data_IF_348682895315
#
_entry.id   IF_348682895315
#
_cell.length_a   1.000
_cell.length_b   1.000
_cell.length_c   1.000
_cell.angle_alpha   90.00
_cell.angle_beta   90.00
_cell.angle_gamma   90.00
#
_symmetry.space_group_name_H-M   'P 1'
#
loop_
_entity.id
_entity.type
_entity.pdbx_description
1 polymer ?
#
# COMPACT_ATOMS: atom_id res chain seq x y z
N UNK A 1 3.93 13.76 1.29
CA UNK A 1 4.18 13.35 2.89
C UNK A 1 2.72 12.55 3.09
N UNK A 2 1.59 12.89 2.85
CA UNK A 2 0.72 11.80 2.75
C UNK A 2 0.50 10.37 2.42
N UNK A 3 1.70 9.92 2.09
CA UNK A 3 1.76 8.26 1.57
C UNK A 3 2.65 7.82 2.79
N UNK A 4 3.35 8.59 3.59
CA UNK A 4 4.23 8.34 4.44
C UNK A 4 3.47 8.08 6.04
N UNK A 5 2.72 9.44 5.53
CA UNK A 5 1.67 8.92 7.22
C UNK A 5 0.63 7.88 7.17
N UNK A 6 0.12 7.83 5.93
CA UNK A 6 -0.53 6.68 5.81
C UNK A 6 0.19 5.21 5.77
N UNK A 7 1.57 5.27 5.39
CA UNK A 7 2.06 3.98 5.89
C UNK A 7 2.36 3.69 6.88
N UNK A 8 2.39 4.57 8.28
CA UNK A 8 2.90 4.73 9.31
C UNK A 8 4.49 4.02 9.52
N UNK A 9 5.55 4.64 8.69
CA UNK A 9 6.42 4.28 8.18
C UNK A 9 7.68 5.16 8.03
N UNK A 10 9.21 4.88 8.20
CA UNK A 10 10.05 6.04 7.41
C UNK A 10 10.16 5.62 6.13
N UNK A 11 10.49 7.01 5.40
CA UNK A 11 10.70 7.31 3.86
C UNK A 11 11.47 6.29 3.50
N UNK A 12 12.66 5.68 4.08
CA UNK A 12 13.62 4.68 3.60
C UNK A 12 12.78 3.25 3.89
N UNK A 13 12.57 3.08 4.25
CA UNK A 13 10.92 1.74 4.13
C UNK A 13 10.46 1.70 3.37
N UNK A 14 9.37 3.00 3.60
CA UNK A 14 8.44 2.82 2.40
C UNK A 14 8.94 3.29 1.06
N UNK A 15 9.99 3.61 0.67
CA UNK A 15 10.77 4.01 -0.45
C UNK A 15 11.10 2.25 -0.99
N UNK A 16 11.83 1.61 -0.06
CA UNK A 16 12.28 0.07 -0.27
C UNK A 16 10.66 -0.77 -0.63
N UNK A 17 9.74 -0.42 0.18
CA UNK A 17 8.40 -1.19 -0.12
C UNK A 17 8.14 -0.72 -1.37
N UNK A 18 8.36 0.08 -1.45
CA UNK A 18 7.16 0.76 -3.14
C UNK A 18 8.06 0.38 -4.06
N UNK A 19 9.35 -0.06 -4.07
CA UNK A 19 10.53 -0.67 -5.04
C UNK A 19 10.06 -2.01 -5.16
N UNK A 20 10.15 -3.18 -4.60
CA UNK A 20 9.14 -4.29 -4.26
C UNK A 20 8.08 -4.40 -5.00
N UNK A 21 7.61 -3.52 -4.65
CA UNK A 21 6.06 -3.34 -5.23
C UNK A 21 6.05 -3.40 -6.93
N UNK A 22 6.65 -2.26 -7.20
CA UNK A 22 6.68 -1.94 -8.37
C UNK A 22 7.40 -3.26 -9.32
N UNK A 23 8.84 -4.21 -8.78
CA UNK A 23 9.45 -4.95 -9.33
C UNK A 23 8.18 -6.06 -9.63
N UNK A 24 7.34 -6.07 -8.94
CA UNK A 24 6.50 -6.96 -8.72
C UNK A 24 5.01 -6.74 -9.92
N UNK A 25 5.48 -5.50 -10.16
CA UNK A 25 4.43 -4.93 -11.44
C UNK A 25 2.67 -4.50 -10.60
N UNK A 26 2.57 -4.53 -9.14
CA UNK A 26 1.42 -4.24 -8.36
C UNK A 26 1.47 -2.42 -8.86
N UNK A 27 2.24 -1.65 -8.41
CA UNK A 27 2.50 -0.15 -8.50
C UNK A 27 3.51 0.00 -9.64
N UNK A 28 2.53 1.37 -10.10
CA UNK A 28 3.50 2.43 -11.10
C UNK A 28 3.71 3.70 -10.47
N UNK A 29 4.95 4.29 -10.58
CA UNK A 29 5.41 5.57 -10.06
C UNK A 29 5.48 6.97 -11.12
N UNK A 30 4.64 7.65 -11.17
CA UNK A 30 4.58 9.14 -12.06
C UNK A 30 5.55 9.91 -11.33
N UNK A 31 6.11 10.91 -12.25
CA UNK A 31 6.18 12.39 -12.13
C UNK A 31 4.91 12.98 -12.59
N UNK A 32 4.91 14.06 -11.61
CA UNK A 32 3.89 15.26 -12.15
C UNK A 32 4.28 15.81 -12.96
N UNK A 33 4.01 16.09 -14.02
CA UNK A 33 4.88 16.98 -15.24
C UNK A 33 4.57 18.43 -14.85
N UNK A 34 3.89 19.17 -13.77
CA UNK A 34 4.08 20.46 -13.52
C UNK A 34 4.94 20.60 -11.73
N UNK A 35 5.17 19.06 -11.78
CA UNK A 35 6.06 19.50 -10.30
C UNK A 35 7.42 18.38 -10.37
N UNK A 36 8.54 18.68 -10.81
CA UNK A 36 8.80 16.94 -10.69
C UNK A 36 9.58 16.29 -9.18
N UNK A 37 9.45 17.22 -7.78
CA UNK A 37 9.73 17.13 -6.81
C UNK A 37 8.30 16.13 -6.40
N UNK A 38 7.45 16.02 -6.91
CA UNK A 38 5.85 15.56 -6.62
C UNK A 38 5.87 14.01 -7.31
N UNK A 39 6.30 13.02 -6.71
CA UNK A 39 5.70 11.81 -7.10
C UNK A 39 4.54 11.18 -6.53
N UNK A 40 3.79 10.28 -7.56
CA UNK A 40 2.58 9.37 -7.54
C UNK A 40 2.71 8.11 -7.59
N UNK A 41 1.86 7.47 -7.07
CA UNK A 41 2.11 6.18 -6.98
C UNK A 41 0.80 5.66 -7.11
N UNK A 42 0.58 4.48 -7.83
CA UNK A 42 -1.13 4.31 -8.31
C UNK A 42 -0.57 2.92 -8.74
N UNK A 43 -2.02 1.75 -8.05
CA UNK A 43 -2.29 0.39 -8.20
C UNK A 43 -1.85 0.18 -9.69
N UNK A 44 -1.77 -0.57 -10.53
CA UNK A 44 -1.73 -1.08 -11.11
C UNK A 44 -2.97 -1.93 -11.48
N UNK A 45 -3.75 -2.54 -12.61
CA UNK A 45 -4.48 -3.61 -12.56
C UNK A 45 -4.43 -4.91 -11.65
N UNK A 46 -3.35 -5.29 -11.92
CA UNK A 46 -2.67 -6.27 -11.15
C UNK A 46 -3.03 -6.12 -9.83
N UNK A 47 -2.42 -4.99 -9.42
CA UNK A 47 -2.48 -4.24 -7.88
C UNK A 47 -3.52 -4.35 -7.60
N UNK A 48 -4.13 -3.95 -7.90
CA UNK A 48 -5.82 -3.93 -7.77
C UNK A 48 -6.31 -5.04 -7.74
N UNK A 49 -6.35 -6.03 -8.28
CA UNK A 49 -6.67 -7.48 -8.20
C UNK A 49 -6.07 -8.00 -7.29
N UNK A 50 -4.68 -7.91 -6.52
CA UNK A 50 -4.18 -8.54 -5.69
C UNK A 50 -4.81 -7.83 -4.58
N UNK A 51 -5.17 -6.82 -4.27
CA UNK A 51 -5.56 -5.85 -3.21
C UNK A 51 -7.39 -6.31 -2.67
N UNK A 52 -7.98 -6.39 -3.95
CA UNK A 52 -9.28 -6.91 -3.55
C UNK A 52 -9.48 -9.00 -3.24
N UNK A 53 -8.45 -9.55 -3.71
CA UNK A 53 -8.33 -10.57 -2.81
C UNK A 53 -7.48 -10.50 -1.75
N UNK A 54 -6.86 -9.92 -0.85
CA UNK A 54 -6.43 -9.45 0.30
C UNK A 54 -7.30 -9.04 1.51
N UNK A 55 -7.91 -8.57 1.23
CA UNK A 55 -8.89 -7.52 1.88
C UNK A 55 -10.03 -8.23 2.45
N UNK A 56 -10.49 -9.75 2.07
CA UNK A 56 -10.93 -10.28 3.11
C UNK A 56 -10.17 -11.25 3.94
N UNK A 57 -9.48 -11.89 3.74
CA UNK A 57 -8.53 -12.52 4.15
C UNK A 57 -7.93 -11.70 5.38
N UNK A 58 -7.31 -10.21 5.29
CA UNK A 58 -6.93 -9.43 6.50
C UNK A 58 -8.30 -8.83 7.52
N UNK A 59 -9.54 -8.85 6.53
CA UNK A 59 -10.83 -8.88 7.66
C UNK A 59 -10.76 -10.15 8.60
N UNK A 60 -10.98 -11.26 7.90
CA UNK A 60 -11.07 -12.77 8.47
C UNK A 60 -9.93 -12.55 10.12
N UNK A 61 -8.89 -12.46 9.91
CA UNK A 61 -7.64 -12.19 10.46
C UNK A 61 -8.18 -11.09 11.80
N UNK A 62 -8.23 -9.95 11.74
CA UNK A 62 -8.80 -8.46 12.21
C UNK A 62 -9.67 -9.12 13.20
N UNK A 63 -10.64 -10.23 12.31
CA UNK A 63 -12.44 -10.28 13.45
C UNK A 63 -11.88 -11.62 14.76
N UNK A 64 -10.59 -12.16 13.77
CA UNK A 64 -10.40 -13.02 14.54
C UNK A 64 -9.81 -12.82 16.42
N UNK A 65 -8.69 -11.69 15.81
CA UNK A 65 -7.82 -11.42 16.78
C UNK A 65 -8.30 -9.99 17.27
N UNK A 66 -8.82 -9.11 17.03
CA UNK A 66 -9.11 -7.56 17.52
C UNK A 66 -10.61 -7.73 17.50
N UNK A 67 -11.29 -9.09 17.68
CA UNK A 67 -12.45 -9.20 17.46
C UNK A 67 -13.27 -9.34 19.74
N UNK A 68 -14.81 -8.95 20.13
CA UNK A 68 -14.79 -8.16 21.80
C UNK A 68 -14.13 -9.61 22.48
N UNK A 69 -13.31 -9.22 23.72
CA UNK A 69 -13.11 -10.16 24.42
C UNK A 69 -14.13 -11.18 24.81
N UNK A 70 -13.79 -12.09 25.01
CA UNK A 70 -14.96 -13.22 25.72
C UNK A 70 -15.11 -13.07 26.89
N UNK A 71 -16.28 -12.45 27.39
CA UNK A 71 -16.71 -12.17 28.34
C UNK A 71 -16.15 -13.22 30.08
#
# INVERSE_FOLDING_TARGET
>A
MALIEAAVSTKATLAEMLSRMEARGLVRREHDPADKRRRFVYLTDEGEALLNRSIPQGNEVDDEFLGPPER
#
